data_IF_444217084935
#
_entry.id   IF_444217084935
#
_cell.length_a   1.000
_cell.length_b   1.000
_cell.length_c   1.000
_cell.angle_alpha   90.00
_cell.angle_beta   90.00
_cell.angle_gamma   90.00
#
_symmetry.space_group_name_H-M   'P 1'
#
loop_
_entity.id
_entity.type
_entity.pdbx_description
1 polymer ?
#
# COMPACT_ATOMS: atom_id res chain seq x y z
N UNK A 1 3.48 -30.49 -17.25
CA UNK A 1 3.08 -28.74 -17.03
C UNK A 1 3.89 -27.96 -17.57
N UNK A 2 3.85 -27.18 -18.90
CA UNK A 2 4.81 -26.43 -18.85
C UNK A 2 5.14 -25.01 -18.28
N UNK A 3 5.73 -24.64 -17.85
CA UNK A 3 6.02 -23.32 -16.72
C UNK A 3 6.35 -22.61 -17.96
N UNK A 4 5.73 -21.54 -18.69
CA UNK A 4 5.71 -20.52 -19.94
C UNK A 4 6.01 -19.67 -18.55
N UNK A 5 7.31 -18.93 -19.16
CA UNK A 5 8.00 -17.79 -18.36
C UNK A 5 7.18 -17.16 -18.65
N UNK A 6 7.06 -16.21 -17.29
CA UNK A 6 6.33 -14.93 -17.62
C UNK A 6 6.99 -14.01 -18.05
N UNK A 7 6.13 -13.15 -19.16
CA UNK A 7 6.93 -11.97 -19.62
C UNK A 7 7.79 -10.74 -18.82
N UNK A 8 8.59 -9.98 -19.36
CA UNK A 8 9.09 -9.31 -18.51
C UNK A 8 8.25 -8.02 -17.94
N UNK A 9 7.06 -7.86 -18.68
CA UNK A 9 6.04 -6.92 -17.82
C UNK A 9 5.10 -7.51 -16.96
N UNK A 10 4.83 -9.14 -17.06
CA UNK A 10 4.21 -9.66 -15.74
C UNK A 10 5.39 -10.12 -14.66
N UNK A 11 6.99 -10.05 -14.99
CA UNK A 11 7.78 -10.13 -13.92
C UNK A 11 7.32 -8.46 -13.10
N UNK A 12 7.61 -7.48 -13.85
CA UNK A 12 8.02 -6.48 -13.34
C UNK A 12 6.38 -6.45 -12.49
N UNK A 13 5.04 -6.08 -12.96
CA UNK A 13 3.81 -6.00 -12.33
C UNK A 13 3.71 -6.86 -11.06
N UNK A 14 4.27 -8.39 -11.23
CA UNK A 14 4.36 -8.87 -9.79
C UNK A 14 5.13 -8.30 -8.52
N UNK A 15 6.23 -7.98 -9.23
CA UNK A 15 7.61 -7.13 -8.38
C UNK A 15 6.59 -5.43 -7.98
N UNK A 16 5.99 -5.17 -8.14
CA UNK A 16 5.34 -3.93 -7.80
C UNK A 16 4.29 -4.48 -6.83
N UNK A 17 3.81 -4.80 -7.51
CA UNK A 17 2.31 -5.75 -6.44
C UNK A 17 2.64 -5.97 -5.11
N UNK A 18 3.47 -6.74 -4.82
CA UNK A 18 4.69 -6.97 -3.77
C UNK A 18 5.40 -5.86 -3.14
N UNK A 19 5.86 -5.03 -3.80
CA UNK A 19 6.78 -4.17 -3.14
C UNK A 19 5.34 -3.03 -2.51
N UNK A 20 4.26 -2.98 -3.43
CA UNK A 20 2.87 -2.25 -2.58
C UNK A 20 2.95 -2.76 -1.33
N UNK A 21 2.43 -4.00 -1.52
CA UNK A 21 2.10 -4.77 -0.28
C UNK A 21 2.68 -4.78 1.16
N UNK A 22 3.93 -4.67 0.60
CA UNK A 22 5.10 -4.93 1.75
C UNK A 22 5.09 -3.28 2.42
N UNK A 23 5.20 -2.52 1.87
CA UNK A 23 4.54 -0.71 2.56
C UNK A 23 3.35 -0.89 3.07
N UNK A 24 2.27 -0.91 2.44
CA UNK A 24 0.82 -1.38 3.08
C UNK A 24 1.20 -2.01 4.54
N UNK A 25 1.44 -3.18 4.22
CA UNK A 25 1.70 -4.41 5.85
C UNK A 25 2.65 -3.67 6.77
N UNK A 26 3.80 -3.03 6.77
CA UNK A 26 4.57 -2.58 7.16
C UNK A 26 4.12 -0.97 8.15
N UNK A 27 3.51 0.12 7.24
CA UNK A 27 3.21 1.34 7.49
C UNK A 27 1.45 1.66 8.04
N UNK A 28 0.99 0.97 7.77
CA UNK A 28 -1.19 0.89 7.92
C UNK A 28 -1.69 -0.35 9.04
N UNK A 29 -2.05 -0.13 9.92
CA UNK A 29 -2.38 -0.69 10.59
C UNK A 29 -4.13 -1.26 9.83
N UNK A 30 -4.43 -2.21 10.58
CA UNK A 30 -5.35 -3.55 10.07
C UNK A 30 -6.78 -2.61 10.61
N UNK A 31 -7.80 -2.30 10.04
CA UNK A 31 -8.95 -1.72 10.54
C UNK A 31 -9.25 -2.09 12.11
N UNK A 32 -8.77 -2.81 12.89
CA UNK A 32 -9.02 -2.86 14.33
C UNK A 32 -7.70 -2.16 15.31
N UNK A 33 -7.10 -1.64 14.45
CA UNK A 33 -5.33 -0.69 14.56
C UNK A 33 -4.30 -1.88 15.17
N UNK A 34 -4.43 -2.93 14.96
CA UNK A 34 -3.21 -3.45 14.85
C UNK A 34 -2.68 -4.01 13.51
N UNK A 35 -1.45 -5.54 13.68
CA UNK A 35 -0.78 -4.92 13.07
C UNK A 35 -1.34 -6.26 12.13
N UNK A 36 -1.42 -6.48 10.89
CA UNK A 36 -2.06 -6.47 9.58
C UNK A 36 -1.59 -8.29 9.57
N UNK A 37 -2.56 -9.25 9.58
CA UNK A 37 -2.15 -10.71 9.91
C UNK A 37 -2.85 -11.45 9.09
N UNK A 38 -2.70 -12.32 8.56
CA UNK A 38 -3.36 -13.43 7.30
C UNK A 38 -4.59 -13.82 7.79
N UNK A 39 -5.05 -13.90 9.38
CA UNK A 39 -6.09 -14.21 9.28
C UNK A 39 -7.53 -13.29 9.67
N UNK A 40 -6.92 -11.68 9.81
CA UNK A 40 -7.41 -10.66 9.86
C UNK A 40 -7.49 -10.61 8.24
N UNK A 41 -6.87 -10.07 7.07
CA UNK A 41 -7.20 -9.94 6.18
C UNK A 41 -8.18 -10.88 5.48
N UNK A 42 -7.82 -12.06 5.49
CA UNK A 42 -9.11 -13.31 5.29
C UNK A 42 -10.37 -13.32 5.35
N UNK A 43 -10.35 -12.84 7.28
CA UNK A 43 -11.79 -12.75 7.81
C UNK A 43 -12.70 -11.48 7.36
N UNK A 44 -12.09 -10.71 7.03
CA UNK A 44 -12.22 -9.31 6.48
C UNK A 44 -12.97 -9.38 4.69
N UNK A 45 -12.06 -9.65 3.96
CA UNK A 45 -12.48 -10.52 2.77
C UNK A 45 -13.54 -11.18 2.67
N UNK A 46 -13.64 -12.27 3.71
CA UNK A 46 -14.58 -13.31 3.45
C UNK A 46 -16.11 -12.76 4.14
N UNK A 47 -16.00 -11.78 4.70
CA UNK A 47 -17.48 -11.32 4.86
C UNK A 47 -17.53 -10.36 3.93
N UNK A 48 -17.27 -9.90 2.61
CA UNK A 48 -17.20 -9.61 1.31
C UNK A 48 -17.38 -10.70 0.28
N UNK A 49 -17.59 -11.87 0.52
CA UNK A 49 -17.57 -13.14 -0.65
C UNK A 49 -16.09 -12.97 -1.10
N UNK A 50 -15.10 -12.29 -0.64
CA UNK A 50 -14.14 -12.60 -1.25
C UNK A 50 -12.80 -13.69 -0.49
N UNK A 51 -12.65 -14.74 -1.31
CA UNK A 51 -12.14 -15.59 -0.82
C UNK A 51 -10.38 -15.45 -0.94
N UNK A 52 -9.75 -15.69 0.16
CA UNK A 52 -7.90 -15.38 -0.34
C UNK A 52 -7.54 -16.54 0.84
N UNK A 53 -6.07 -17.42 0.14
CA UNK A 53 -5.91 -18.54 0.55
C UNK A 53 -4.77 -17.58 1.38
N UNK A 54 -3.97 -18.79 2.11
CA UNK A 54 -2.73 -18.21 2.63
C UNK A 54 -1.56 -18.17 1.72
N UNK A 55 -1.73 -19.53 1.33
CA UNK A 55 -0.43 -19.56 -0.10
C UNK A 55 -0.55 -18.19 -1.22
N UNK A 56 -1.97 -17.70 -1.25
CA UNK A 56 -2.44 -16.81 -2.80
C UNK A 56 -1.99 -15.20 -1.90
N UNK A 57 -1.70 -15.49 -0.22
CA UNK A 57 -1.60 -14.45 0.28
C UNK A 57 -0.13 -13.96 0.04
N UNK A 58 0.28 -14.99 0.35
CA UNK A 58 2.35 -15.23 0.49
C UNK A 58 2.61 -14.89 -0.57
N UNK A 59 1.69 -15.24 -2.24
CA UNK A 59 3.00 -15.26 -3.58
C UNK A 59 2.67 -13.72 -3.36
N UNK A 60 1.47 -13.41 -3.03
CA UNK A 60 0.50 -11.54 -3.26
C UNK A 60 2.43 -10.74 -2.44
N UNK A 61 2.54 -10.91 -1.39
CA UNK A 61 3.39 -10.43 -0.67
C UNK A 61 4.91 -10.30 -1.32
N UNK A 62 5.33 -11.72 -1.35
CA UNK A 62 6.34 -11.81 -1.54
C UNK A 62 6.65 -11.72 -3.41
N UNK A 63 5.68 -11.44 -4.39
CA UNK A 63 6.44 -11.19 -5.47
C UNK A 63 6.46 -12.41 -6.28
N UNK A 64 6.28 -13.90 -5.60
CA UNK A 64 6.97 -15.20 -6.35
C UNK A 64 5.83 -15.93 -7.33
N UNK A 65 5.95 -16.79 -7.54
CA UNK A 65 5.14 -17.99 -8.37
C UNK A 65 4.01 -17.47 -9.76
N UNK A 66 3.21 -16.49 -9.42
CA UNK A 66 2.49 -15.49 -10.67
C UNK A 66 1.90 -14.39 -10.63
N UNK A 67 1.51 -13.86 -11.57
CA UNK A 67 0.96 -12.19 -11.50
C UNK A 67 -0.76 -12.95 -10.82
N UNK A 68 -0.58 -12.21 -9.61
CA UNK A 68 -2.68 -11.62 -9.23
C UNK A 68 -2.86 -10.65 -10.21
N UNK A 69 -3.85 -10.94 -10.93
CA UNK A 69 -4.50 -9.23 -11.45
C UNK A 69 -6.44 -9.73 -11.14
N UNK A 70 -6.85 -10.85 -10.46
CA UNK A 70 -7.93 -10.62 -9.81
C UNK A 70 -8.15 -9.33 -8.95
N UNK A 71 -8.93 -8.18 -10.31
CA UNK A 71 -9.26 -7.29 -9.67
C UNK A 71 -10.38 -7.46 -8.17
N UNK A 72 -11.19 -8.05 -8.25
CA UNK A 72 -12.40 -8.42 -7.35
C UNK A 72 -11.72 -8.45 -6.19
N UNK A 73 -10.18 -9.10 -6.25
CA UNK A 73 -9.22 -9.53 -4.40
C UNK A 73 -8.37 -7.91 -5.03
N UNK A 74 -8.00 -7.24 -5.83
CA UNK A 74 -7.36 -6.61 -5.48
C UNK A 74 -8.04 -5.26 -5.15
N UNK A 75 -8.95 -4.82 -5.45
CA UNK A 75 -9.80 -3.56 -4.76
C UNK A 75 -10.41 -4.04 -3.35
N UNK A 76 -10.85 -5.26 -3.31
CA UNK A 76 -10.99 -5.70 -2.08
C UNK A 76 -9.69 -5.39 -0.85
N UNK A 77 -8.72 -5.86 -1.11
CA UNK A 77 -7.08 -6.09 -0.50
C UNK A 77 -6.95 -4.03 -0.65
N UNK A 78 -7.15 -3.64 -0.90
CA UNK A 78 -6.95 -2.51 -0.98
C UNK A 78 -8.25 -1.63 -0.28
N UNK A 79 -9.01 -1.95 -0.45
CA UNK A 79 -10.52 -1.29 0.61
C UNK A 79 -9.81 -1.68 1.90
N UNK A 80 -9.43 -2.68 2.55
CA UNK A 80 -8.81 -3.83 3.54
C UNK A 80 -7.75 -2.53 4.10
N UNK A 81 -6.98 -2.07 3.58
CA UNK A 81 -5.87 -0.93 3.99
C UNK A 81 -6.66 0.37 3.68
N UNK A 82 -7.90 0.97 3.36
CA UNK A 82 -8.76 2.05 3.07
C UNK A 82 -7.73 2.88 2.19
N UNK A 83 -7.45 2.33 1.40
CA UNK A 83 -6.96 3.17 0.08
C UNK A 83 -7.85 3.38 -1.59
N UNK A 84 -7.54 4.24 -2.44
CA UNK A 84 -7.97 3.86 -3.45
C UNK A 84 -7.70 2.71 -4.19
N UNK A 85 -8.67 1.68 -5.02
CA UNK A 85 -8.03 0.75 -5.86
C UNK A 85 -7.25 0.25 -6.27
N UNK A 86 -7.46 1.92 -7.42
CA UNK A 86 -6.69 2.10 -8.70
C UNK A 86 -4.82 2.19 -8.10
N UNK A 87 -4.55 1.76 -6.62
CA UNK A 87 -3.34 1.93 -6.31
C UNK A 87 -2.75 0.66 -6.30
N UNK A 88 -3.50 -0.45 -6.03
CA UNK A 88 -3.28 -2.22 -6.54
C UNK A 88 -3.59 -2.21 -7.86
N UNK A 89 -4.58 -1.84 -8.40
CA UNK A 89 -5.31 -2.29 -10.01
C UNK A 89 -4.56 -1.96 -11.18
N UNK A 90 -4.83 -0.43 -10.61
CA UNK A 90 -3.80 0.56 -12.07
C UNK A 90 -2.42 0.49 -12.40
N UNK A 91 -2.10 1.30 -13.26
CA UNK A 91 -1.07 1.42 -13.73
C UNK A 91 -0.31 2.42 -12.87
N UNK A 92 1.42 2.17 -12.28
CA UNK A 92 2.05 3.07 -11.71
C UNK A 92 1.74 4.82 -12.26
N UNK A 93 1.65 5.60 -11.80
CA UNK A 93 1.29 7.05 -11.59
C UNK A 93 1.70 7.57 -10.53
N UNK A 94 1.94 9.29 -10.92
CA UNK A 94 2.28 9.97 -9.79
C UNK A 94 1.40 10.09 -8.43
N UNK A 95 0.25 9.97 -8.71
CA UNK A 95 -0.60 9.89 -7.34
C UNK A 95 -0.01 8.40 -6.45
N UNK A 96 0.18 7.02 -7.47
CA UNK A 96 1.40 6.08 -6.39
C UNK A 96 2.41 6.50 -5.88
N UNK A 97 3.30 7.20 -7.09
CA UNK A 97 4.51 7.37 -6.55
C UNK A 97 4.78 8.13 -5.58
N UNK A 98 3.66 9.05 -5.07
CA UNK A 98 3.30 10.36 -4.32
C UNK A 98 3.14 9.44 -2.37
N UNK A 99 2.01 8.80 -3.13
CA UNK A 99 1.79 7.41 -1.58
C UNK A 99 3.05 6.45 -1.18
N UNK A 100 3.72 6.14 -2.22
CA UNK A 100 4.88 5.52 -2.03
C UNK A 100 5.98 6.33 -1.14
N UNK A 101 6.35 7.48 -1.46
CA UNK A 101 6.90 8.23 -1.08
C UNK A 101 6.45 8.58 0.64
N UNK A 102 4.85 8.87 0.34
CA UNK A 102 4.34 9.13 2.31
C UNK A 102 4.57 7.86 2.94
N UNK A 103 3.87 6.56 2.58
CA UNK A 103 4.55 5.32 3.10
C UNK A 103 5.99 5.15 3.68
N UNK A 104 7.01 5.78 2.83
CA UNK A 104 8.35 5.21 3.08
C UNK A 104 8.79 6.00 4.42
N UNK A 105 8.57 7.08 4.03
CA UNK A 105 8.58 8.37 5.05
C UNK A 105 8.02 7.87 6.35
N UNK A 106 7.32 7.58 6.68
CA UNK A 106 6.65 6.78 7.84
C UNK A 106 7.33 6.23 8.19
N UNK A 107 8.05 5.43 7.86
CA UNK A 107 8.40 3.60 8.32
C UNK A 107 9.63 4.48 8.55
N UNK A 108 10.38 5.43 8.17
CA UNK A 108 11.88 5.87 8.14
C UNK A 108 11.70 6.86 9.42
N UNK A 109 10.91 7.24 10.01
CA UNK A 109 10.71 7.90 11.15
C UNK A 109 10.40 7.59 11.85
N UNK A 110 9.75 6.28 12.10
CA UNK A 110 9.11 5.41 13.12
C UNK A 110 8.55 6.09 14.14
N UNK A 111 7.14 6.89 13.31
CA UNK A 111 6.16 7.67 14.34
C UNK A 111 5.35 5.77 14.33
N UNK A 112 4.27 5.88 15.12
CA UNK A 112 3.52 4.65 15.76
C UNK A 112 2.61 4.36 14.23
N UNK A 113 2.12 3.27 13.70
CA UNK A 113 2.19 2.92 12.19
C UNK A 113 0.60 3.47 12.45
N UNK A 114 0.25 4.33 11.54
CA UNK A 114 -0.63 5.61 10.80
C UNK A 114 -1.81 4.57 10.78
N UNK A 115 -3.08 4.77 11.48
CA UNK A 115 -4.74 4.27 11.02
C UNK A 115 -4.82 5.51 9.81
N UNK A 116 -4.64 4.62 8.74
CA UNK A 116 -5.89 5.64 7.80
C UNK A 116 -6.90 6.24 8.00
N UNK A 117 -7.54 5.51 9.16
CA UNK A 117 -8.67 5.72 9.57
C UNK A 117 -8.57 7.13 10.51
N UNK A 118 -7.70 7.02 10.77
CA UNK A 118 -7.41 8.38 11.93
C UNK A 118 -7.48 9.69 11.18
N UNK A 119 -6.34 9.42 10.24
CA UNK A 119 -5.86 10.57 9.54
C UNK A 119 -7.12 11.10 8.48
N UNK A 120 -8.30 10.17 7.98
CA UNK A 120 -9.63 10.52 7.63
C UNK A 120 -10.60 10.93 8.14
N UNK A 121 -10.80 10.50 9.90
CA UNK A 121 -11.37 11.11 10.85
C UNK A 121 -11.17 12.39 11.56
N UNK A 122 -9.82 12.73 10.91
CA UNK A 122 -9.76 14.48 10.81
C UNK A 122 -10.14 15.24 9.69
N UNK A 123 -11.75 15.02 9.68
CA UNK A 123 -11.95 15.34 8.59
C UNK A 123 -12.49 16.90 8.97
N UNK A 124 -11.08 17.59 8.12
CA UNK A 124 -11.27 19.11 7.96
C UNK A 124 -10.11 19.46 6.95
N UNK A 125 -10.37 19.53 6.00
CA UNK A 125 -9.40 20.21 4.70
C UNK A 125 -8.30 20.17 4.55
N UNK A 126 -7.91 18.74 3.80
CA UNK A 126 -6.38 18.29 3.34
C UNK A 126 -6.92 18.68 2.11
N UNK A 127 -6.35 19.83 1.80
CA UNK A 127 -6.64 20.39 0.05
C UNK A 127 -5.58 19.93 -0.27
N UNK A 128 -5.22 20.33 -1.32
CA UNK A 128 -3.61 20.34 -2.29
C UNK A 128 -2.51 21.20 -1.39
N UNK A 129 -3.24 22.29 -1.47
CA UNK A 129 -2.55 23.33 -0.37
C UNK A 129 -1.78 22.80 1.01
N UNK A 130 -2.51 21.86 1.57
CA UNK A 130 -1.25 21.30 2.58
C UNK A 130 -0.41 20.13 2.33
N UNK A 131 -0.87 19.52 1.39
CA UNK A 131 -0.05 18.71 1.04
C UNK A 131 1.36 19.31 0.09
N UNK A 132 0.80 20.09 -0.45
CA UNK A 132 2.47 21.47 -1.00
C UNK A 132 2.59 22.14 0.18
N UNK A 133 1.99 22.39 0.99
CA UNK A 133 2.67 23.14 2.31
C UNK A 133 3.79 22.05 3.11
N UNK A 134 3.40 20.97 3.35
CA UNK A 134 3.71 19.72 3.80
C UNK A 134 5.20 19.54 3.72
N UNK A 135 5.20 19.38 2.11
CA UNK A 135 6.28 18.92 1.10
C UNK A 135 6.87 20.26 0.91
N UNK A 136 6.49 21.69 1.21
CA UNK A 136 7.80 22.76 1.47
C UNK A 136 8.05 22.53 2.19
N UNK A 137 7.99 22.41 3.72
CA UNK A 137 8.35 22.12 4.55
C UNK A 137 9.07 21.45 5.02
N UNK A 138 9.08 20.01 4.24
CA UNK A 138 10.01 19.37 4.00
C UNK A 138 11.35 19.49 3.27
N UNK A 139 10.80 20.81 2.60
CA UNK A 139 12.20 21.18 1.44
C UNK A 139 13.39 21.47 2.85
N UNK A 140 12.62 22.61 3.16
CA UNK A 140 13.35 23.54 4.32
C UNK A 140 13.73 23.26 5.51
N UNK A 141 13.39 21.97 6.03
CA UNK A 141 14.23 21.10 6.94
C UNK A 141 15.22 20.48 6.77
N UNK A 142 15.75 19.84 5.18
CA UNK A 142 16.28 19.13 4.47
C UNK A 142 17.24 20.25 4.00
N UNK A 143 17.18 21.26 3.86
CA UNK A 143 18.25 22.36 3.23
C UNK A 143 19.18 22.81 4.68
N UNK A 144 18.11 23.17 6.34
CA UNK A 144 18.47 23.41 7.41
C UNK A 144 19.61 22.46 7.92
N UNK A 145 19.34 20.89 7.60
CA UNK A 145 20.14 19.64 7.92
C UNK A 145 21.25 19.54 6.76
N UNK A 146 21.08 20.68 5.63
CA UNK A 146 22.39 20.43 4.68
C UNK A 146 23.56 21.72 5.18
N UNK A 147 23.28 22.33 5.72
CA UNK A 147 24.42 23.27 5.79
C UNK A 147 25.76 22.82 7.12
N UNK A 148 26.67 22.74 6.34
CA UNK A 148 28.07 22.32 7.16
C UNK A 148 27.99 22.91 8.59
#
# INVERSE_FOLDING_TARGET
MSHEKLTAAQQTQRAELARKLHLLCSTVTAPDGGPVTYPKIRDWLADRDVKLSRSRWEYMRLGNRYVVDDERLLRAVAEYFEIDPSYLTGPESQLTETIDAALRFTLAERTSPVSLYAARTLNQDVTAEHLDRLTALLREIEEARGRP
#
